data_IF_108389063118
#
_entry.id   IF_108389063118
#
_cell.length_a   1.000
_cell.length_b   1.000
_cell.length_c   1.000
_cell.angle_alpha   90.00
_cell.angle_beta   90.00
_cell.angle_gamma   90.00
#
_symmetry.space_group_name_H-M   'P 1'
#
loop_
_entity.id
_entity.type
_entity.pdbx_description
1 polymer ?
#
# COMPACT_ATOMS: atom_id res chain seq x y z
N UNK A 1 27.10 21.37 -33.62
CA UNK A 1 28.11 20.49 -31.79
C UNK A 1 26.96 20.84 -31.14
N UNK A 2 26.45 20.22 -30.29
CA UNK A 2 25.71 20.43 -29.68
C UNK A 2 26.08 21.25 -28.31
N UNK A 3 25.68 21.98 -27.64
CA UNK A 3 25.64 22.84 -26.33
C UNK A 3 25.96 22.19 -25.57
N UNK A 4 27.03 22.91 -24.09
CA UNK A 4 27.45 22.23 -23.48
C UNK A 4 26.15 22.25 -22.16
N UNK A 5 25.23 23.14 -22.41
CA UNK A 5 23.88 23.21 -21.57
C UNK A 5 22.71 21.85 -22.14
N UNK A 6 22.72 21.93 -23.07
CA UNK A 6 21.90 20.43 -23.57
C UNK A 6 22.18 19.15 -23.62
N UNK A 7 23.70 19.11 -23.38
CA UNK A 7 24.45 18.19 -23.10
C UNK A 7 24.59 17.92 -21.75
N UNK A 8 24.27 18.34 -21.15
CA UNK A 8 23.86 18.18 -19.65
C UNK A 8 22.93 17.81 -19.22
N UNK A 9 21.61 18.04 -19.76
CA UNK A 9 20.12 17.86 -20.04
C UNK A 9 20.12 16.62 -20.47
N UNK A 10 20.81 16.27 -21.43
CA UNK A 10 20.44 14.78 -22.06
C UNK A 10 21.35 13.92 -20.96
N UNK A 11 22.18 14.62 -20.78
CA UNK A 11 22.87 13.60 -19.52
C UNK A 11 21.99 13.33 -18.10
N UNK A 12 21.42 14.14 -18.04
CA UNK A 12 20.39 13.73 -16.56
C UNK A 12 19.12 13.04 -17.22
N UNK A 13 18.71 13.34 -18.34
CA UNK A 13 17.32 12.57 -19.03
C UNK A 13 17.98 10.88 -18.89
N UNK A 14 19.60 10.72 -19.76
CA UNK A 14 19.57 8.98 -19.97
C UNK A 14 19.84 8.57 -18.77
N UNK A 15 20.51 9.61 -17.66
CA UNK A 15 20.37 8.78 -16.60
C UNK A 15 19.32 8.53 -15.62
N UNK A 16 18.12 9.34 -15.65
CA UNK A 16 16.95 8.66 -15.13
C UNK A 16 16.47 7.48 -16.37
N UNK A 17 16.67 7.32 -17.24
CA UNK A 17 16.12 6.33 -18.35
C UNK A 17 16.26 4.92 -17.85
N UNK A 18 17.73 5.37 -17.76
CA UNK A 18 18.69 4.11 -17.03
C UNK A 18 18.00 3.08 -16.32
N UNK A 19 17.24 4.24 -15.02
CA UNK A 19 16.49 3.23 -14.12
C UNK A 19 15.90 2.83 -14.16
N UNK A 20 15.40 2.52 -15.29
CA UNK A 20 14.16 2.11 -15.69
C UNK A 20 14.53 0.36 -16.32
N UNK A 21 13.74 -0.87 -16.59
CA UNK A 21 14.53 -1.93 -16.93
C UNK A 21 14.19 -1.47 -18.01
N UNK A 22 14.34 -1.61 -19.11
CA UNK A 22 14.54 -1.27 -20.72
C UNK A 22 15.55 -2.17 -21.27
N UNK A 23 15.38 -2.21 -22.33
CA UNK A 23 16.57 -3.41 -23.45
C UNK A 23 17.33 -1.79 -23.96
N UNK A 24 18.81 -2.43 -24.00
CA UNK A 24 19.77 -1.53 -24.69
C UNK A 24 19.36 -1.08 -26.17
N UNK A 25 18.55 -1.61 -26.67
CA UNK A 25 18.36 -1.22 -27.80
C UNK A 25 17.19 -0.05 -27.71
N UNK A 26 16.47 0.05 -27.05
CA UNK A 26 15.08 1.31 -26.34
C UNK A 26 16.11 2.51 -25.78
N UNK A 27 17.15 2.26 -25.06
CA UNK A 27 17.50 3.00 -24.27
C UNK A 27 18.45 3.97 -25.28
N UNK A 28 19.10 2.90 -26.50
CA UNK A 28 19.99 3.60 -27.36
C UNK A 28 18.91 4.85 -28.57
N UNK A 29 17.32 4.23 -28.53
CA UNK A 29 16.57 5.07 -29.56
C UNK A 29 16.56 6.05 -28.72
N UNK A 30 16.09 6.17 -27.22
CA UNK A 30 15.19 7.67 -26.08
C UNK A 30 16.75 7.94 -26.78
N UNK A 31 18.23 7.93 -26.69
CA UNK A 31 19.29 8.75 -26.49
C UNK A 31 18.93 9.80 -27.78
N UNK A 32 19.11 8.78 -29.45
CA UNK A 32 19.10 9.46 -30.26
C UNK A 32 18.02 9.93 -31.06
N UNK A 33 16.94 10.10 -30.32
CA UNK A 33 15.18 10.68 -30.66
C UNK A 33 15.86 12.23 -29.41
N UNK A 34 16.17 11.93 -28.10
CA UNK A 34 16.67 13.03 -27.26
C UNK A 34 17.53 14.49 -27.86
N UNK A 35 18.74 14.05 -28.87
CA UNK A 35 19.44 14.10 -29.02
C UNK A 35 19.31 14.80 -30.53
N UNK A 36 17.99 14.03 -31.31
CA UNK A 36 17.75 14.80 -32.37
C UNK A 36 16.98 15.76 -31.86
N UNK A 37 15.78 15.94 -30.91
CA UNK A 37 14.85 17.44 -30.35
C UNK A 37 15.74 18.17 -30.06
N UNK A 38 17.02 17.66 -29.48
CA UNK A 38 17.74 18.92 -28.99
C UNK A 38 18.59 19.77 -30.36
N UNK A 39 18.94 18.96 -31.50
CA UNK A 39 19.81 19.49 -32.58
C UNK A 39 18.18 20.40 -33.12
N UNK A 40 17.54 19.71 -33.30
CA UNK A 40 15.96 20.62 -33.83
C UNK A 40 15.78 22.14 -33.28
N UNK A 41 15.65 21.83 -31.50
CA UNK A 41 15.98 23.16 -30.68
C UNK A 41 17.38 24.00 -31.07
N UNK A 42 18.50 23.52 -31.45
CA UNK A 42 19.74 24.86 -31.36
C UNK A 42 19.21 25.08 -33.08
N UNK A 43 18.76 24.56 -34.02
CA UNK A 43 18.31 24.77 -35.19
C UNK A 43 17.61 26.30 -35.36
N UNK A 44 16.33 25.92 -34.66
CA UNK A 44 15.41 26.52 -34.16
C UNK A 44 15.68 28.21 -32.99
N UNK A 45 17.05 27.95 -32.94
CA UNK A 45 16.98 28.67 -31.67
C UNK A 45 16.59 29.06 -30.37
N UNK A 46 15.69 28.02 -30.47
CA UNK A 46 15.11 27.82 -28.93
C UNK A 46 15.37 26.97 -28.32
N UNK A 47 15.21 27.59 -26.76
CA UNK A 47 15.86 26.79 -25.64
C UNK A 47 14.99 25.10 -25.82
N UNK A 48 15.93 24.26 -25.01
CA UNK A 48 15.65 23.10 -25.56
C UNK A 48 14.59 22.73 -24.08
N UNK A 49 14.65 23.36 -22.87
CA UNK A 49 13.80 23.33 -21.74
C UNK A 49 12.75 23.97 -22.22
N UNK A 50 12.42 24.95 -23.00
CA UNK A 50 11.31 25.60 -23.71
C UNK A 50 10.41 24.77 -24.71
N UNK A 51 11.24 23.81 -25.31
CA UNK A 51 10.39 22.54 -26.42
C UNK A 51 9.99 21.91 -25.29
N UNK A 52 10.78 21.16 -24.36
CA UNK A 52 10.24 20.09 -23.48
C UNK A 52 8.81 20.61 -22.53
N UNK A 53 8.79 21.61 -22.57
CA UNK A 53 7.54 22.51 -21.92
C UNK A 53 6.69 21.93 -20.17
N UNK A 54 7.67 21.44 -19.89
CA UNK A 54 8.36 20.61 -18.49
C UNK A 54 9.54 20.53 -18.27
N UNK A 55 9.58 19.80 -17.11
CA UNK A 55 11.53 19.48 -16.59
C UNK A 55 11.62 18.31 -17.29
N UNK A 56 13.16 18.01 -17.50
CA UNK A 56 13.26 17.00 -17.92
C UNK A 56 13.13 15.48 -17.62
N UNK A 57 12.84 15.93 -16.24
CA UNK A 57 12.26 13.92 -15.61
C UNK A 57 11.36 13.91 -16.04
N UNK A 58 10.10 14.99 -16.20
CA UNK A 58 8.84 14.79 -16.36
C UNK A 58 8.13 14.64 -17.73
N UNK A 59 9.25 14.55 -18.50
CA UNK A 59 9.14 14.60 -20.20
C UNK A 59 9.44 12.96 -20.19
N UNK A 60 11.28 12.99 -19.66
CA UNK A 60 10.86 11.49 -19.51
C UNK A 60 10.44 10.34 -19.12
N UNK A 61 9.29 10.84 -18.03
CA UNK A 61 8.48 10.28 -17.30
C UNK A 61 7.34 9.83 -18.52
N UNK A 62 6.73 11.02 -19.05
CA UNK A 62 5.53 10.74 -20.01
C UNK A 62 6.19 9.96 -21.08
N UNK A 63 7.28 10.30 -21.48
CA UNK A 63 8.04 9.78 -23.10
C UNK A 63 7.94 8.07 -22.65
N UNK A 64 8.44 7.48 -21.53
CA UNK A 64 7.92 6.12 -20.96
C UNK A 64 6.76 5.74 -20.81
N UNK A 65 6.21 6.40 -20.54
CA UNK A 65 4.60 6.66 -20.68
C UNK A 65 3.71 6.18 -21.73
N UNK A 66 4.22 7.04 -22.74
CA UNK A 66 3.84 6.36 -24.01
C UNK A 66 4.30 5.87 -25.31
N UNK A 67 5.70 5.66 -24.98
CA UNK A 67 6.46 4.40 -25.98
C UNK A 67 6.18 3.08 -24.94
N UNK A 68 5.90 3.00 -23.70
CA UNK A 68 5.82 1.67 -22.80
C UNK A 68 4.71 1.08 -22.67
N UNK A 69 3.44 1.84 -22.52
CA UNK A 69 2.31 1.64 -22.23
C UNK A 69 1.97 1.52 -20.97
N UNK A 70 3.47 1.31 -20.15
CA UNK A 70 2.95 1.15 -18.48
C UNK A 70 3.32 2.84 -18.07
N UNK A 71 2.54 3.02 -17.76
CA UNK A 71 2.40 4.41 -16.77
C UNK A 71 2.96 3.74 -15.63
N UNK A 72 4.04 4.15 -14.87
CA UNK A 72 4.40 3.83 -13.71
C UNK A 72 3.59 4.38 -12.50
N UNK A 73 2.91 2.70 -11.84
CA UNK A 73 1.70 3.50 -11.37
C UNK A 73 1.57 4.11 -10.11
N UNK A 74 0.79 5.43 -9.91
CA UNK A 74 1.56 6.23 -9.48
C UNK A 74 0.71 5.99 -7.97
N UNK A 75 0.48 5.27 -7.82
CA UNK A 75 -0.01 4.15 -6.20
C UNK A 75 1.05 3.72 -5.82
N UNK A 76 1.69 3.03 -6.02
CA UNK A 76 3.09 1.67 -6.10
C UNK A 76 3.32 2.27 -4.83
N UNK A 77 4.31 3.84 -4.30
CA UNK A 77 4.52 3.85 -2.94
C UNK A 77 3.58 3.92 -1.99
N UNK A 78 2.39 4.04 -2.30
CA UNK A 78 1.16 4.35 -1.30
C UNK A 78 0.78 2.27 -1.03
N UNK A 79 0.59 2.08 -2.00
CA UNK A 79 0.53 0.52 -1.65
C UNK A 79 1.36 0.07 -1.08
N UNK A 80 2.77 0.18 -1.81
CA UNK A 80 4.38 -0.78 -0.61
C UNK A 80 4.45 -0.14 0.85
N UNK A 81 3.47 1.23 0.86
CA UNK A 81 3.81 1.45 2.17
C UNK A 81 2.51 0.57 2.83
N UNK A 82 1.29 0.94 2.72
CA UNK A 82 0.57 0.28 3.08
C UNK A 82 0.64 -1.54 3.38
N UNK A 83 1.17 -1.93 2.37
CA UNK A 83 1.49 -3.56 2.22
C UNK A 83 2.42 -3.53 3.13
N UNK A 84 3.38 -3.28 3.37
CA UNK A 84 4.78 -3.36 4.26
C UNK A 84 3.77 -2.73 5.99
N UNK A 85 2.52 -1.93 6.08
CA UNK A 85 2.44 -1.85 7.55
C UNK A 85 1.40 -2.85 7.79
N UNK A 86 0.74 -3.63 6.89
CA UNK A 86 0.23 -4.79 7.31
C UNK A 86 0.61 -6.10 6.81
N UNK A 87 1.92 -6.18 6.30
CA UNK A 87 2.74 -7.24 6.61
C UNK A 87 3.22 -7.53 8.29
N UNK A 88 3.86 -6.07 8.81
CA UNK A 88 4.47 -5.92 10.18
C UNK A 88 3.56 -6.09 11.28
N UNK A 89 1.82 -5.39 11.18
CA UNK A 89 1.27 -5.93 11.99
C UNK A 89 0.55 -7.04 12.01
N UNK A 90 0.39 -8.53 10.80
CA UNK A 90 0.05 -9.24 10.66
C UNK A 90 1.21 -9.80 11.09
N UNK A 91 1.93 -10.02 11.12
CA UNK A 91 3.52 -10.85 11.63
C UNK A 91 3.87 -10.52 12.97
N UNK A 92 3.58 -9.45 13.64
CA UNK A 92 3.71 -9.22 14.84
C UNK A 92 1.98 -9.76 15.86
N UNK A 93 0.78 -9.82 14.95
CA UNK A 93 0.00 -10.29 15.50
C UNK A 93 -0.45 -11.58 15.79
N UNK A 94 0.35 -12.39 14.37
CA UNK A 94 0.26 -13.48 14.22
C UNK A 94 1.05 -14.84 15.28
N UNK A 95 1.76 -13.94 15.05
CA UNK A 95 3.55 -14.33 16.11
C UNK A 95 3.10 -14.19 17.68
N UNK A 96 2.35 -13.50 18.27
CA UNK A 96 1.79 -13.31 19.62
C UNK A 96 0.63 -14.06 19.89
N UNK A 97 -0.52 -14.02 18.84
CA UNK A 97 -1.32 -14.78 18.99
C UNK A 97 -0.85 -16.32 18.86
N UNK A 98 -0.72 -16.61 18.34
CA UNK A 98 0.17 -18.21 18.27
C UNK A 98 0.63 -18.24 19.68
N UNK A 99 1.41 -17.39 20.24
CA UNK A 99 1.93 -18.43 21.34
C UNK A 99 0.68 -17.80 22.26
N UNK A 100 -0.25 -16.98 22.23
CA UNK A 100 -1.66 -17.24 23.55
C UNK A 100 -2.31 -18.45 22.81
N UNK A 101 -2.25 -18.77 21.89
CA UNK A 101 -3.24 -20.01 21.63
C UNK A 101 -1.89 -21.55 22.16
N UNK A 102 -1.23 -21.70 21.72
CA UNK A 102 -0.26 -22.71 22.47
C UNK A 102 -0.33 -22.79 24.09
N UNK A 103 -0.46 -21.88 24.40
CA UNK A 103 -0.11 -21.36 26.15
C UNK A 103 -1.85 -21.44 26.40
N UNK A 104 -2.49 -21.70 25.92
CA UNK A 104 -3.93 -21.40 26.12
C UNK A 104 -3.96 -22.99 25.83
N UNK A 105 -4.00 -23.64 24.95
CA UNK A 105 -4.19 -25.22 24.77
C UNK A 105 -3.31 -25.90 25.55
N UNK A 106 -2.24 -25.64 25.47
CA UNK A 106 -1.66 -26.29 26.94
C UNK A 106 -1.75 -26.64 28.44
N UNK A 107 -2.70 -25.41 28.81
CA UNK A 107 -3.09 -25.54 29.54
C UNK A 107 -4.65 -26.06 30.00
N UNK A 108 -5.34 -25.54 29.18
CA UNK A 108 -6.27 -26.36 28.72
C UNK A 108 -6.31 -27.87 29.04
N UNK A 109 -5.33 -28.89 28.17
CA UNK A 109 -4.88 -30.15 28.13
C UNK A 109 -4.05 -30.73 29.40
N UNK A 110 -3.28 -30.07 30.08
CA UNK A 110 -2.92 -30.11 31.35
C UNK A 110 -3.56 -30.00 32.78
N UNK A 111 -4.30 -28.48 33.06
CA UNK A 111 -4.82 -28.79 34.03
C UNK A 111 -6.40 -28.67 33.74
N UNK A 112 -6.99 -29.61 32.92
CA UNK A 112 -8.68 -29.89 32.63
C UNK A 112 -9.69 -29.14 33.80
N UNK A 113 -9.41 -29.40 34.79
CA UNK A 113 -10.02 -28.98 36.43
C UNK A 113 -10.16 -27.17 36.49
N UNK A 114 -9.11 -26.68 36.00
CA UNK A 114 -9.40 -25.34 36.32
C UNK A 114 -10.25 -24.62 35.04
N UNK A 115 -9.67 -24.83 33.84
CA UNK A 115 -9.90 -23.88 32.40
C UNK A 115 -11.32 -24.00 31.90
N UNK A 116 -11.98 -25.22 31.99
CA UNK A 116 -13.26 -25.62 31.48
C UNK A 116 -13.41 -24.85 29.94
N UNK A 117 -15.32 -24.30 30.47
CA UNK A 117 -14.97 -23.10 29.39
C UNK A 117 -14.40 -21.91 28.72
N UNK A 118 -13.38 -21.10 29.83
CA UNK A 118 -12.98 -19.98 29.78
C UNK A 118 -11.96 -20.72 28.79
N UNK A 119 -10.93 -21.78 29.21
CA UNK A 119 -10.08 -22.17 27.99
C UNK A 119 -10.63 -22.19 26.89
N UNK A 120 -11.62 -22.80 26.26
CA UNK A 120 -11.87 -23.05 25.11
C UNK A 120 -11.98 -21.93 24.02
N UNK A 121 -12.88 -20.85 25.33
CA UNK A 121 -13.46 -19.07 24.44
C UNK A 121 -11.75 -18.99 24.25
N UNK A 122 -11.14 -18.79 24.97
CA UNK A 122 -9.37 -18.31 24.87
C UNK A 122 -9.12 -18.85 22.93
N UNK A 123 -9.25 -20.20 22.96
CA UNK A 123 -8.81 -20.53 22.31
C UNK A 123 -9.71 -20.38 21.01
N UNK A 124 -11.05 -20.29 20.63
CA UNK A 124 -11.42 -19.90 19.84
C UNK A 124 -11.34 -18.62 19.63
N UNK A 125 -11.51 -17.49 20.82
CA UNK A 125 -10.57 -16.15 20.08
C UNK A 125 -9.46 -15.70 19.20
N UNK A 126 -8.10 -16.61 20.07
CA UNK A 126 -6.76 -17.08 18.92
C UNK A 126 -6.98 -17.40 17.78
N UNK A 127 -8.23 -18.64 17.85
CA UNK A 127 -8.33 -18.84 16.36
C UNK A 127 -8.98 -17.65 15.49
N UNK A 128 -9.83 -17.24 15.59
CA UNK A 128 -10.48 -15.94 15.13
C UNK A 128 -9.27 -15.09 14.55
N UNK A 129 -8.31 -14.28 16.02
CA UNK A 129 -7.56 -13.67 15.96
C UNK A 129 -6.17 -13.55 15.11
N UNK A 130 -5.83 -15.21 14.76
CA UNK A 130 -5.03 -16.00 13.75
C UNK A 130 -5.65 -15.69 12.86
N UNK A 131 -6.87 -16.11 12.13
CA UNK A 131 -7.36 -15.49 10.71
C UNK A 131 -7.37 -14.52 10.15
N UNK A 132 -7.55 -13.45 11.33
CA UNK A 132 -8.05 -11.65 11.06
C UNK A 132 -6.18 -11.32 10.38
N UNK A 133 -5.47 -11.67 11.95
CA UNK A 133 -4.09 -10.76 11.01
C UNK A 133 -3.28 -11.74 10.25
N UNK A 134 -3.88 -13.16 9.74
CA UNK A 134 -3.26 -14.17 8.89
C UNK A 134 -3.62 -13.18 7.43
N UNK A 135 -5.17 -12.96 7.64
CA UNK A 135 -5.70 -11.82 6.33
C UNK A 135 -4.86 -10.66 5.92
N UNK A 136 -4.23 -9.99 7.15
CA UNK A 136 -3.64 -8.66 7.44
C UNK A 136 -2.01 -9.15 6.74
N UNK A 137 -1.49 -10.21 7.13
CA UNK A 137 0.28 -10.33 6.52
C UNK A 137 -0.51 -11.28 5.05
N UNK A 138 -1.27 -11.69 4.68
CA UNK A 138 -1.60 -11.70 3.30
C UNK A 138 -2.12 -10.78 2.51
N UNK A 139 -2.87 -10.24 2.49
CA UNK A 139 -2.71 -8.79 1.98
C UNK A 139 -2.04 -7.86 1.85
N UNK A 140 -0.79 -7.42 2.95
CA UNK A 140 0.13 -6.68 2.51
C UNK A 140 1.29 -7.25 1.95
N UNK A 141 0.93 -8.55 2.03
CA UNK A 141 2.33 -9.87 0.67
C UNK A 141 1.86 -9.42 -0.80
N UNK A 142 0.23 -9.75 -0.57
CA UNK A 142 -0.42 -9.06 -2.41
C UNK A 142 -0.19 -7.80 -3.00
N UNK A 143 -0.36 -6.75 -1.86
CA UNK A 143 -0.21 -5.61 -2.19
C UNK A 143 1.12 -5.03 -2.42
N UNK A 144 2.26 -5.92 -1.80
CA UNK A 144 4.02 -5.33 -2.11
C UNK A 144 4.34 -5.81 -3.65
N UNK A 145 3.65 -7.48 -3.59
CA UNK A 145 4.12 -8.06 -5.44
C UNK A 145 3.41 -7.46 -6.29
N UNK A 146 2.06 -6.89 -5.90
CA UNK A 146 1.57 -6.14 -7.23
C UNK A 146 1.23 -5.16 -7.12
N UNK A 147 2.23 -4.16 -6.34
CA UNK A 147 1.81 -2.71 -6.42
C UNK A 147 2.33 -2.16 -7.84
N UNK A 148 3.42 -2.70 -8.39
CA UNK A 148 4.05 -2.18 -9.93
C UNK A 148 2.80 -3.04 -10.99
N UNK A 149 1.52 -3.81 -10.70
CA UNK A 149 0.84 -3.83 -11.76
C UNK A 149 -0.73 -3.49 -12.01
N UNK A 150 -0.90 -2.49 -13.54
CA UNK A 150 -2.28 -2.10 -13.57
C UNK A 150 -3.49 -3.02 -13.44
N UNK A 151 -3.18 -4.32 -13.97
CA UNK A 151 -3.71 -5.55 -14.36
C UNK A 151 -4.48 -6.11 -13.11
N UNK A 152 -3.67 -5.73 -11.84
CA UNK A 152 -4.41 -6.48 -10.76
C UNK A 152 -4.96 -5.45 -9.44
N UNK A 153 -5.18 -4.36 -10.11
CA UNK A 153 -5.25 -3.00 -9.15
C UNK A 153 -6.71 -3.29 -9.18
N UNK A 154 -7.80 -3.51 -9.82
CA UNK A 154 -8.84 -3.63 -9.65
C UNK A 154 -9.21 -4.46 -8.64
N UNK A 155 -8.36 -5.87 -8.73
CA UNK A 155 -8.18 -7.07 -7.41
C UNK A 155 -7.88 -6.13 -6.13
N UNK A 156 -6.99 -5.44 -6.05
CA UNK A 156 -5.89 -4.75 -4.85
C UNK A 156 -7.02 -3.64 -4.49
N UNK A 157 -8.14 -2.87 -5.08
CA UNK A 157 -9.18 -2.35 -4.52
C UNK A 157 -9.98 -3.11 -3.94
N UNK A 158 -10.50 -4.24 -4.64
CA UNK A 158 -11.41 -5.37 -3.81
C UNK A 158 -10.85 -5.63 -2.11
N UNK A 159 -9.59 -6.14 -2.34
CA UNK A 159 -8.97 -6.46 -1.49
C UNK A 159 -8.93 -5.10 -0.15
N UNK A 160 -8.84 -3.81 -0.19
CA UNK A 160 -8.46 -2.77 0.25
C UNK A 160 -9.89 -2.51 1.01
N UNK A 161 -10.98 -2.94 -0.08
CA UNK A 161 -12.48 -2.75 0.54
C UNK A 161 -12.90 -3.59 1.45
N UNK A 162 -11.89 -5.02 1.34
CA UNK A 162 -12.65 -6.37 2.61
C UNK A 162 -11.75 -5.72 3.65
N UNK A 163 -10.24 -5.19 3.69
CA UNK A 163 -9.66 -4.84 5.05
C UNK A 163 -10.52 -3.50 5.53
N UNK A 164 -10.51 -2.82 4.73
CA UNK A 164 -11.67 -1.09 5.57
C UNK A 164 -13.27 -1.88 6.31
N UNK A 165 -13.78 -3.49 5.37
CA UNK A 165 -15.15 -3.69 6.41
C UNK A 165 -14.56 -4.48 7.75
N UNK A 166 -13.46 -5.04 7.86
CA UNK A 166 -13.15 -5.67 8.39
C UNK A 166 -12.81 -5.20 9.79
N UNK A 167 -12.31 -4.00 9.64
CA UNK A 167 -11.92 -2.69 10.73
C UNK A 167 -13.18 -2.16 11.32
N UNK A 168 -13.95 -1.95 10.35
CA UNK A 168 -15.23 -0.91 10.87
C UNK A 168 -15.80 -2.44 11.99
N UNK A 169 -15.81 -3.64 11.09
CA UNK A 169 -16.05 -4.68 12.10
C UNK A 169 -15.45 -4.78 13.11
N UNK A 170 -14.30 -4.79 13.35
CA UNK A 170 -13.31 -4.42 14.89
C UNK A 170 -13.76 -3.72 15.61
N UNK A 171 -13.81 -2.50 14.60
CA UNK A 171 -13.87 -1.31 15.74
C UNK A 171 -15.17 -1.02 16.54
N UNK A 172 -16.58 -2.04 15.99
CA UNK A 172 -17.72 -2.19 16.64
C UNK A 172 -17.82 -2.82 17.80
N UNK A 173 -17.24 -3.93 17.13
CA UNK A 173 -16.66 -5.07 18.36
C UNK A 173 -15.75 -4.68 19.74
N UNK A 174 -15.28 -3.61 19.62
CA UNK A 174 -14.02 -2.89 20.68
C UNK A 174 -14.86 -1.66 21.67
N UNK A 175 -15.48 -1.54 20.79
CA UNK A 175 -16.53 -0.12 20.87
C UNK A 175 -17.66 -0.88 21.78
N UNK A 176 -18.13 -1.99 21.29
CA UNK A 176 -19.43 -2.77 22.05
C UNK A 176 -19.01 -3.41 23.54
N UNK A 177 -17.33 -3.84 23.53
CA UNK A 177 -16.89 -4.37 24.41
C UNK A 177 -16.85 -3.40 25.69
N UNK A 178 -16.18 -2.16 25.22
CA UNK A 178 -15.76 -0.80 26.14
C UNK A 178 -17.09 -0.85 26.77
N UNK A 179 -18.34 -0.57 26.27
CA UNK A 179 -19.42 -0.44 26.27
C UNK A 179 -19.78 -1.35 27.89
N UNK A 180 -19.93 -2.74 27.20
CA UNK A 180 -20.59 -3.07 28.47
C UNK A 180 -19.65 -3.68 29.38
N UNK A 181 -17.73 -3.56 29.41
CA UNK A 181 -17.45 -3.00 30.40
C UNK A 181 -17.64 -2.35 31.14
N UNK A 182 -17.65 -1.06 30.31
CA UNK A 182 -17.64 0.13 31.33
C UNK A 182 -18.87 0.65 32.07
N UNK A 183 -20.09 -0.22 31.45
CA UNK A 183 -21.58 -0.29 32.33
C UNK A 183 -21.46 -1.42 33.05
N UNK A 184 -20.32 -1.98 33.45
CA UNK A 184 -20.39 -2.67 34.87
C UNK A 184 -19.78 -2.24 35.83
N UNK A 185 -19.12 -1.17 35.70
CA UNK A 185 -18.69 -0.65 36.07
C UNK A 185 -19.39 1.09 36.69
N UNK A 186 -20.24 0.60 37.68
CA UNK A 186 -20.82 1.92 37.83
C UNK A 186 -20.15 3.03 39.32
N UNK A 187 -19.39 3.74 38.73
CA UNK A 187 -18.68 4.91 39.22
C UNK A 187 -17.47 5.73 38.04
N UNK A 188 -17.74 6.81 37.64
CA UNK A 188 -16.57 7.56 37.02
C UNK A 188 -16.32 6.79 35.49
N UNK A 189 -17.00 7.22 34.65
CA UNK A 189 -16.36 6.56 33.23
C UNK A 189 -15.37 7.72 33.24
N UNK A 190 -14.16 6.74 32.66
CA UNK A 190 -12.79 7.92 32.10
C UNK A 190 -13.17 8.17 30.95
N UNK A 191 -13.80 8.80 29.91
CA UNK A 191 -14.17 8.87 28.79
C UNK A 191 -12.31 8.86 27.61
N UNK A 192 -11.49 9.04 28.57
CA UNK A 192 -10.01 9.34 27.34
C UNK A 192 -9.39 7.84 27.37
N UNK A 193 -10.00 7.46 27.86
CA UNK A 193 -9.07 5.69 27.39
C UNK A 193 -9.88 5.47 26.26
N UNK A 194 -11.19 5.18 26.30
CA UNK A 194 -11.75 4.59 24.97
C UNK A 194 -11.64 5.55 23.90
N UNK A 195 -11.50 6.66 24.26
CA UNK A 195 -11.26 7.80 23.07
C UNK A 195 -9.63 7.41 22.51
N UNK A 196 -8.92 7.25 23.75
CA UNK A 196 -7.35 7.06 22.95
C UNK A 196 -7.07 5.63 22.46
N UNK A 197 -8.40 4.95 22.37
CA UNK A 197 -8.15 3.08 22.06
C UNK A 197 -8.91 3.93 20.64
N UNK A 198 -9.88 4.50 20.24
CA UNK A 198 -10.65 4.54 19.19
C UNK A 198 -9.51 5.31 18.36
N UNK A 199 -8.74 6.42 18.35
CA UNK A 199 -7.85 7.25 18.01
C UNK A 199 -6.80 5.84 17.23
N UNK A 200 -6.49 4.89 18.35
CA UNK A 200 -5.58 4.10 18.23
C UNK A 200 -5.82 2.92 17.03
N UNK A 201 -7.07 2.85 16.68
CA UNK A 201 -7.94 2.47 15.78
C UNK A 201 -7.71 3.34 14.78
N UNK A 202 -8.56 3.83 14.82
CA UNK A 202 -8.51 4.51 13.43
C UNK A 202 -7.01 4.91 12.37
N UNK A 203 -6.06 5.15 13.26
CA UNK A 203 -4.72 4.97 12.56
C UNK A 203 -4.23 3.53 12.07
N UNK A 204 -4.44 2.73 13.16
CA UNK A 204 -3.84 1.47 12.73
C UNK A 204 -4.81 0.64 11.75
N UNK A 205 -6.12 0.83 11.75
CA UNK A 205 -6.82 0.05 11.08
C UNK A 205 -7.40 0.68 9.36
N UNK A 206 -8.11 2.00 9.72
CA UNK A 206 -8.62 2.76 8.81
C UNK A 206 -8.06 3.58 7.92
N UNK A 207 -6.80 4.29 8.33
CA UNK A 207 -5.99 5.15 7.68
C UNK A 207 -5.08 3.69 6.91
N UNK A 208 -4.53 2.97 7.23
CA UNK A 208 -3.99 2.04 6.23
C UNK A 208 -4.66 1.25 5.05
N UNK A 209 -6.14 1.25 5.38
CA UNK A 209 -6.78 0.90 4.44
C UNK A 209 -7.08 1.66 3.28
N UNK A 210 -7.39 2.72 4.00
CA UNK A 210 -7.60 3.89 3.08
C UNK A 210 -6.72 3.87 2.07
N UNK A 211 -5.07 4.18 2.67
CA UNK A 211 -4.08 4.43 1.49
C UNK A 211 -4.09 2.82 0.64
N UNK A 212 -4.08 2.18 1.04
CA UNK A 212 -4.18 0.57 0.19
C UNK A 212 -5.10 1.16 -1.09
N UNK A 213 -6.34 1.62 -0.60
CA UNK A 213 -7.66 1.46 -1.74
C UNK A 213 -7.15 2.72 -2.59
N UNK A 214 -6.90 3.86 -2.20
CA UNK A 214 -6.12 5.10 -2.85
C UNK A 214 -4.92 4.92 -3.35
N UNK A 215 -3.93 3.65 -3.16
CA UNK A 215 -3.13 3.41 -3.89
C UNK A 215 -3.34 2.62 -5.07
N UNK A 216 -4.58 1.46 -4.70
CA UNK A 216 -4.49 0.50 -5.80
C UNK A 216 -5.39 1.54 -6.77
N UNK A 217 -6.37 2.30 -6.76
CA UNK A 217 -7.30 3.06 -7.98
C UNK A 217 -6.60 4.22 -7.72
N UNK A 218 -5.34 4.23 -7.95
CA UNK A 218 -4.52 5.23 -9.10
C UNK A 218 -3.50 4.59 -9.63
N UNK A 219 -3.55 3.33 -9.40
CA UNK A 219 -2.86 2.36 -10.59
C UNK A 219 -4.07 1.59 -11.37
N UNK A 220 -5.82 1.70 -11.38
CA UNK A 220 -6.78 1.56 -12.05
C UNK A 220 -6.51 1.76 -13.83
N UNK A 221 -6.29 0.81 -14.40
CA UNK A 221 -6.40 1.48 -16.38
C UNK A 221 -7.62 2.24 -16.01
N UNK A 222 -7.58 2.84 -17.07
CA UNK A 222 -8.54 4.20 -17.66
C UNK A 222 -10.07 3.42 -18.29
N UNK A 223 -10.27 2.25 -18.59
CA UNK A 223 -11.04 1.23 -19.04
C UNK A 223 -12.01 1.04 -17.45
N UNK A 224 -11.73 1.43 -16.63
CA UNK A 224 -12.20 0.53 -15.41
C UNK A 224 -12.64 2.10 -14.69
N UNK A 225 -12.10 3.14 -14.76
CA UNK A 225 -12.68 4.10 -14.17
C UNK A 225 -13.86 5.05 -14.62
N UNK A 226 -14.44 4.68 -16.24
CA UNK A 226 -15.28 5.13 -16.98
C UNK A 226 -16.76 4.28 -16.55
N UNK A 227 -16.41 2.89 -16.11
CA UNK A 227 -17.66 2.01 -15.08
C UNK A 227 -17.82 1.96 -13.72
N UNK A 228 -17.01 2.77 -13.63
CA UNK A 228 -17.68 3.35 -11.91
C UNK A 228 -18.56 4.37 -11.74
N UNK A 229 -18.49 5.64 -12.71
CA UNK A 229 -19.59 6.86 -13.12
C UNK A 229 -20.88 6.38 -13.49
#
# INVERSE_FOLDING_TARGET
MLNKKDQKIIRQMMRHIRTFPLLDSEIRQFERDLTGMALEAEKRREDFEEILDMTPTEFCDELLCSIGGRKTPGGRRLLKGAGIYYQLTGLIGTALLSLVFLISLFLTIVIPSELGLEGVILLFVAIIGLIFFGAFLSFGNIAERDCGTTEKSAQLVNNGKILLVTAVIFDIVATLYMIFNAGASVGHFNYKLPLLMQVIIFFSCYMPAILYIIGAKRNLPREYVLNEL
#
